data_IF_927165357768
#
_entry.id   IF_927165357768
#
_cell.length_a   1.000
_cell.length_b   1.000
_cell.length_c   1.000
_cell.angle_alpha   90.00
_cell.angle_beta   90.00
_cell.angle_gamma   90.00
#
_symmetry.space_group_name_H-M   'P 1'
#
loop_
_entity.id
_entity.type
_entity.pdbx_description
1 polymer ?
#
# COMPACT_ATOMS: atom_id res chain seq x y z
N UNK A 1 -29.07 5.21 -34.35
CA UNK A 1 -28.34 6.21 -33.82
C UNK A 1 -28.35 6.25 -32.57
N UNK A 2 -29.99 6.03 -31.34
CA UNK A 2 -29.67 5.50 -30.12
C UNK A 2 -29.06 4.30 -29.58
N UNK A 3 -28.77 3.31 -30.26
CA UNK A 3 -27.72 2.36 -30.27
C UNK A 3 -26.36 2.40 -30.40
N UNK A 4 -26.06 3.47 -31.50
CA UNK A 4 -24.70 3.58 -31.57
C UNK A 4 -23.99 4.31 -30.29
N UNK A 5 -25.21 5.50 -30.06
CA UNK A 5 -25.11 6.67 -28.99
C UNK A 5 -24.47 5.49 -27.41
N UNK A 6 -25.65 4.39 -27.17
CA UNK A 6 -25.32 3.42 -26.10
C UNK A 6 -24.01 2.67 -26.17
N UNK A 7 -23.71 2.49 -27.17
CA UNK A 7 -22.14 1.45 -27.23
C UNK A 7 -21.16 1.94 -27.06
N UNK A 8 -21.41 3.66 -27.61
CA UNK A 8 -19.87 4.82 -27.48
C UNK A 8 -20.23 4.99 -25.98
N UNK A 9 -21.45 5.37 -24.99
CA UNK A 9 -21.26 5.84 -24.04
C UNK A 9 -20.89 4.34 -23.06
N UNK A 10 -20.91 3.40 -23.25
CA UNK A 10 -20.48 2.08 -22.37
C UNK A 10 -18.84 1.77 -22.70
N UNK A 11 -18.46 2.05 -24.28
CA UNK A 11 -17.02 2.04 -24.08
C UNK A 11 -16.33 3.07 -22.95
N UNK A 12 -16.35 5.09 -23.75
CA UNK A 12 -16.54 5.66 -22.76
C UNK A 12 -15.98 5.31 -21.12
N UNK A 13 -17.09 4.83 -20.64
CA UNK A 13 -17.32 4.05 -19.31
C UNK A 13 -16.59 3.71 -18.68
N UNK A 14 -16.26 2.41 -19.52
CA UNK A 14 -15.28 1.31 -19.54
C UNK A 14 -13.84 1.84 -19.41
N UNK A 15 -13.45 2.89 -20.28
CA UNK A 15 -12.32 3.02 -20.75
C UNK A 15 -11.61 4.41 -19.19
N UNK A 16 -12.81 5.01 -19.03
CA UNK A 16 -12.39 6.00 -17.61
C UNK A 16 -12.61 5.22 -16.03
N UNK A 17 -13.06 3.41 -16.18
CA UNK A 17 -13.03 2.98 -15.33
C UNK A 17 -11.56 2.58 -15.57
N UNK A 18 -11.09 1.86 -16.40
CA UNK A 18 -10.10 1.27 -16.90
C UNK A 18 -8.57 2.23 -16.35
N UNK A 19 -8.77 3.40 -16.65
CA UNK A 19 -8.02 4.91 -16.66
C UNK A 19 -7.91 4.95 -14.76
N UNK A 20 -8.94 5.18 -14.43
CA UNK A 20 -9.24 4.92 -12.85
C UNK A 20 -8.45 4.12 -11.71
N UNK A 21 -9.01 2.39 -12.57
CA UNK A 21 -8.24 1.63 -11.98
C UNK A 21 -6.41 1.44 -12.30
N UNK A 22 -5.98 2.02 -12.80
CA UNK A 22 -4.28 2.19 -13.44
C UNK A 22 -3.75 3.61 -12.69
N UNK A 23 -4.49 3.85 -12.11
CA UNK A 23 -3.68 4.85 -10.74
C UNK A 23 -3.71 4.26 -9.20
N UNK A 24 -4.69 3.13 -9.49
CA UNK A 24 -4.64 2.33 -7.91
C UNK A 24 -3.16 1.24 -7.58
N UNK A 25 -3.02 1.28 -6.51
CA UNK A 25 -1.95 0.31 -6.08
C UNK A 25 -1.69 -1.01 -6.72
N UNK A 26 -0.90 -1.53 -6.69
CA UNK A 26 -0.62 -2.65 -7.52
C UNK A 26 -1.74 -3.99 -6.83
N UNK A 27 -1.76 -3.69 -5.68
CA UNK A 27 -2.26 -5.27 -4.68
C UNK A 27 -3.61 -4.70 -4.46
N UNK A 28 -4.30 -3.32 -4.84
CA UNK A 28 -5.67 -3.32 -4.89
C UNK A 28 -6.22 -3.54 -6.12
N UNK A 29 -5.45 -3.54 -7.40
CA UNK A 29 -5.97 -4.14 -8.52
C UNK A 29 -5.95 -5.51 -8.56
N UNK A 30 -5.29 -6.65 -8.05
CA UNK A 30 -5.12 -7.81 -7.96
C UNK A 30 -6.10 -8.35 -7.24
N UNK A 31 -7.03 -8.08 -6.51
CA UNK A 31 -8.45 -8.21 -5.75
C UNK A 31 -9.37 -7.88 -5.97
N UNK A 32 -10.33 -8.91 -6.31
CA UNK A 32 -11.47 -8.75 -6.18
C UNK A 32 -12.22 -8.10 -7.98
N UNK A 33 -13.32 -7.51 -7.91
CA UNK A 33 -14.01 -6.86 -9.07
C UNK A 33 -12.88 -5.60 -9.96
N UNK A 34 -12.24 -5.22 -9.29
CA UNK A 34 -10.94 -4.45 -10.11
C UNK A 34 -9.81 -5.16 -11.10
N UNK A 35 -9.75 -6.31 -10.91
CA UNK A 35 -8.68 -7.67 -11.42
C UNK A 35 -9.42 -7.37 -13.05
N UNK A 36 -10.51 -7.05 -13.45
CA UNK A 36 -11.47 -7.39 -14.61
C UNK A 36 -10.72 -6.05 -15.42
N UNK A 37 -10.51 -5.24 -14.63
CA UNK A 37 -9.87 -3.71 -15.20
C UNK A 37 -8.44 -3.72 -15.55
N UNK A 38 -7.43 -4.29 -14.52
CA UNK A 38 -6.16 -4.49 -14.74
C UNK A 38 -5.82 -5.39 -16.13
N UNK A 39 -5.70 -4.93 -16.84
CA UNK A 39 -4.98 -5.21 -18.60
C UNK A 39 -3.40 -4.63 -18.85
N UNK A 40 -2.80 -5.23 -19.13
CA UNK A 40 -1.74 -4.16 -19.65
C UNK A 40 -2.09 -3.58 -20.77
N UNK A 41 -2.57 -3.53 -22.03
CA UNK A 41 -2.89 -2.78 -22.76
C UNK A 41 -3.26 -1.66 -22.33
N UNK A 42 -4.61 -1.10 -21.20
CA UNK A 42 -4.86 -0.34 -20.60
C UNK A 42 -3.64 0.40 -19.57
N UNK A 43 -2.18 -0.13 -18.84
CA UNK A 43 -1.70 0.11 -18.66
C UNK A 43 -1.03 1.18 -19.22
N UNK A 44 -0.87 0.70 -20.56
CA UNK A 44 0.10 1.09 -21.36
C UNK A 44 -0.44 2.36 -21.87
N UNK A 45 -1.95 2.35 -22.74
CA UNK A 45 -2.79 3.55 -23.11
C UNK A 45 -2.84 4.56 -21.68
N UNK A 46 -2.91 4.14 -20.95
CA UNK A 46 -3.14 5.21 -19.80
C UNK A 46 -1.90 6.13 -19.21
N UNK A 47 -0.78 5.23 -19.51
CA UNK A 47 0.76 5.80 -19.26
C UNK A 47 0.78 7.19 -20.78
N UNK A 48 0.64 6.48 -21.90
CA UNK A 48 0.46 7.57 -22.94
C UNK A 48 -0.56 8.50 -22.81
N UNK A 49 -1.75 8.36 -22.44
CA UNK A 49 -2.69 9.63 -22.27
C UNK A 49 -1.93 10.24 -21.31
N UNK A 50 -1.58 10.36 -19.91
CA UNK A 50 -0.40 10.83 -18.88
C UNK A 50 0.26 11.55 -20.03
N UNK A 51 1.40 10.69 -20.68
CA UNK A 51 2.24 11.92 -21.18
C UNK A 51 1.82 12.70 -22.45
N UNK A 52 0.98 12.36 -22.76
CA UNK A 52 0.44 13.04 -24.10
C UNK A 52 -0.01 14.43 -23.46
N UNK A 53 -0.68 14.30 -22.00
CA UNK A 53 -1.69 15.34 -21.66
C UNK A 53 -0.64 16.26 -21.12
N UNK A 54 0.57 15.48 -20.00
CA UNK A 54 1.77 16.43 -19.37
C UNK A 54 2.48 17.99 -20.27
N UNK A 55 2.82 16.53 -21.55
CA UNK A 55 3.41 17.77 -22.64
C UNK A 55 2.75 18.40 -23.10
N UNK A 56 0.96 18.55 -23.54
CA UNK A 56 0.60 19.55 -23.43
C UNK A 56 0.50 20.51 -22.51
N UNK A 57 -0.09 20.29 -21.15
CA UNK A 57 0.02 21.62 -20.55
C UNK A 57 1.64 21.86 -19.93
N UNK A 58 2.47 21.01 -20.36
CA UNK A 58 4.30 21.87 -20.29
C UNK A 58 4.25 22.96 -21.48
N UNK A 59 3.33 22.44 -22.75
CA UNK A 59 4.03 23.88 -23.70
C UNK A 59 2.93 24.89 -23.58
N UNK A 60 2.09 24.60 -23.38
CA UNK A 60 0.53 25.93 -22.75
C UNK A 60 1.13 26.75 -21.06
N UNK A 61 1.33 25.95 -20.43
CA UNK A 61 2.33 26.61 -19.44
C UNK A 61 3.05 27.49 -19.76
N UNK A 62 4.31 26.92 -20.77
CA UNK A 62 5.26 27.87 -20.78
C UNK A 62 5.26 28.58 -22.31
N UNK A 63 4.33 28.78 -22.88
CA UNK A 63 3.70 30.10 -23.88
C UNK A 63 3.16 30.78 -22.96
N UNK A 64 2.34 30.60 -22.27
CA UNK A 64 1.80 31.15 -20.81
C UNK A 64 3.05 31.99 -19.92
N UNK A 65 3.82 31.57 -19.53
CA UNK A 65 5.05 31.76 -18.63
C UNK A 65 5.97 32.59 -19.81
N UNK A 66 6.69 32.22 -20.80
CA UNK A 66 7.20 33.07 -21.96
C UNK A 66 6.31 34.60 -21.91
N UNK A 67 5.45 34.45 -22.03
CA UNK A 67 4.07 36.04 -22.31
C UNK A 67 4.13 36.55 -20.98
N UNK A 68 4.14 36.07 -19.58
CA UNK A 68 4.72 36.76 -18.73
C UNK A 68 5.96 37.20 -18.52
N UNK A 69 6.87 36.55 -18.69
CA UNK A 69 8.23 36.64 -18.42
C UNK A 69 8.61 37.96 -19.06
N UNK A 70 8.37 38.09 -20.49
CA UNK A 70 8.36 38.89 -21.42
C UNK A 70 7.86 40.16 -21.28
N UNK A 71 6.52 40.55 -20.36
CA UNK A 71 6.09 41.30 -19.90
C UNK A 71 6.61 42.07 -18.64
N UNK A 72 7.81 41.25 -17.83
CA UNK A 72 8.38 41.82 -16.36
C UNK A 72 9.29 41.67 -16.57
N UNK A 73 10.65 40.81 -16.02
CA UNK A 73 12.10 40.69 -15.79
C UNK A 73 12.49 40.46 -16.77
N UNK A 74 12.14 39.74 -17.54
CA UNK A 74 12.54 39.64 -18.79
C UNK A 74 12.71 40.88 -19.70
N UNK A 75 11.46 41.60 -20.11
CA UNK A 75 11.66 42.73 -20.56
C UNK A 75 11.67 43.78 -19.80
N UNK A 76 12.28 44.19 -18.53
CA UNK A 76 13.13 45.14 -18.12
C UNK A 76 14.42 44.50 -18.10
N UNK A 77 15.15 43.21 -18.22
CA UNK A 77 16.48 43.27 -18.17
C UNK A 77 17.11 43.45 -19.71
N UNK A 78 15.57 43.08 -21.07
CA UNK A 78 16.36 43.74 -22.09
C UNK A 78 16.14 44.89 -22.48
N UNK A 79 15.56 46.02 -21.71
CA UNK A 79 15.26 47.33 -21.93
C UNK A 79 16.33 48.09 -21.77
N UNK A 80 16.90 47.72 -20.91
CA UNK A 80 17.97 48.35 -19.62
C UNK A 80 19.91 47.95 -20.46
N UNK A 81 19.62 47.04 -21.45
CA UNK A 81 20.54 46.74 -22.05
C UNK A 81 21.31 47.69 -23.77
N UNK A 82 21.91 48.48 -23.50
CA UNK A 82 22.50 49.01 -24.31
C UNK A 82 23.11 48.50 -25.59
N UNK A 83 23.77 47.69 -25.59
CA UNK A 83 23.61 46.49 -26.61
C UNK A 83 23.27 45.12 -26.36
N UNK A 84 22.25 44.47 -27.68
CA UNK A 84 21.91 43.49 -27.48
C UNK A 84 22.99 42.53 -27.97
N UNK A 85 23.83 41.49 -27.12
CA UNK A 85 24.78 40.64 -27.87
C UNK A 85 23.82 39.38 -27.84
N UNK A 86 23.80 38.45 -28.89
CA UNK A 86 23.63 37.32 -28.84
C UNK A 86 23.44 36.44 -27.80
N UNK A 87 25.02 36.57 -27.38
CA UNK A 87 24.86 35.40 -25.97
C UNK A 87 24.48 36.20 -24.64
N UNK A 88 23.59 37.34 -24.58
CA UNK A 88 23.16 37.49 -23.61
C UNK A 88 21.31 37.53 -23.55
N UNK A 89 20.71 37.52 -24.81
CA UNK A 89 19.52 36.92 -25.38
C UNK A 89 19.51 35.91 -25.12
N UNK A 90 20.16 34.56 -25.23
CA UNK A 90 20.28 33.61 -25.47
C UNK A 90 20.48 33.21 -23.15
N UNK A 91 21.57 34.11 -23.07
CA UNK A 91 21.66 33.90 -22.02
C UNK A 91 20.18 34.07 -20.67
N UNK A 92 19.52 35.19 -21.20
CA UNK A 92 18.34 35.58 -20.27
C UNK A 92 17.04 34.23 -20.85
N UNK A 93 16.98 33.79 -22.03
CA UNK A 93 16.40 32.58 -22.62
C UNK A 93 16.60 31.48 -21.40
N UNK A 94 17.64 31.33 -21.54
CA UNK A 94 17.94 30.45 -20.79
C UNK A 94 17.73 30.15 -19.10
N UNK A 95 17.95 31.14 -18.68
CA UNK A 95 17.17 31.50 -17.16
C UNK A 95 15.88 31.98 -16.79
N UNK A 96 15.00 32.26 -17.92
CA UNK A 96 14.04 32.09 -17.88
C UNK A 96 13.14 30.69 -18.04
N UNK A 97 13.85 29.67 -19.12
CA UNK A 97 13.51 28.35 -18.88
C UNK A 97 13.85 27.68 -17.76
N UNK A 98 14.55 27.86 -17.41
CA UNK A 98 15.68 27.42 -16.17
C UNK A 98 14.37 27.92 -14.51
N UNK A 99 13.87 28.91 -14.68
CA UNK A 99 12.88 29.36 -13.42
C UNK A 99 11.54 28.71 -13.81
N UNK A 100 11.48 28.27 -14.94
CA UNK A 100 9.76 27.86 -15.42
C UNK A 100 10.34 26.34 -15.04
N UNK A 101 11.44 25.65 -15.50
CA UNK A 101 11.33 24.33 -15.34
C UNK A 101 11.24 23.91 -13.54
N UNK A 102 11.74 24.76 -12.61
CA UNK A 102 11.87 24.66 -11.12
C UNK A 102 10.19 25.31 -10.73
N UNK A 103 9.25 25.69 -11.18
CA UNK A 103 7.87 25.97 -10.64
C UNK A 103 7.44 24.83 -10.28
N UNK A 104 6.64 24.71 -8.74
CA UNK A 104 5.99 23.49 -8.64
C UNK A 104 5.37 22.53 -10.06
N UNK A 105 4.39 23.66 -10.60
CA UNK A 105 3.21 22.83 -11.61
C UNK A 105 4.09 21.97 -12.47
N UNK A 106 5.51 22.99 -13.18
CA UNK A 106 6.35 22.61 -14.09
C UNK A 106 7.07 21.21 -13.74
N UNK A 107 7.56 21.38 -12.33
CA UNK A 107 8.22 20.16 -11.67
C UNK A 107 6.93 18.66 -12.20
N UNK A 108 5.97 19.14 -11.94
CA UNK A 108 5.03 18.12 -12.00
C UNK A 108 4.31 17.81 -12.62
N UNK A 109 4.50 18.54 -14.06
CA UNK A 109 4.41 18.22 -15.08
C UNK A 109 5.37 17.21 -15.51
N UNK A 110 6.42 17.56 -15.10
CA UNK A 110 7.73 16.79 -15.51
C UNK A 110 7.64 15.43 -14.49
N UNK A 111 7.10 15.36 -13.41
CA UNK A 111 6.80 13.87 -13.21
C UNK A 111 5.92 13.17 -13.94
N UNK A 112 5.05 13.33 -13.69
CA UNK A 112 3.80 13.05 -14.33
C UNK A 112 4.02 12.63 -15.72
N UNK A 113 4.98 13.01 -16.74
CA UNK A 113 5.81 12.62 -17.97
C UNK A 113 6.32 11.53 -17.70
N UNK A 114 7.50 11.82 -16.56
CA UNK A 114 8.37 10.66 -16.55
C UNK A 114 7.82 8.85 -15.97
N UNK A 115 6.86 9.24 -14.99
CA UNK A 115 5.87 8.89 -14.61
C UNK A 115 5.22 7.64 -15.86
N UNK A 116 4.43 8.52 -16.54
CA UNK A 116 3.49 7.56 -17.69
C UNK A 116 4.42 7.17 -18.70
N UNK A 117 5.67 7.11 -18.52
CA UNK A 117 7.03 6.53 -19.36
C UNK A 117 6.93 5.10 -18.70
N UNK A 118 7.42 5.56 -17.73
CA UNK A 118 8.20 4.28 -16.95
C UNK A 118 6.78 3.27 -16.86
N UNK A 119 5.56 3.66 -16.27
CA UNK A 119 3.67 2.97 -16.45
C UNK A 119 3.80 2.10 -17.43
N UNK A 120 3.95 3.02 -19.07
CA UNK A 120 4.18 2.31 -19.67
C UNK A 120 4.85 1.00 -20.44
N UNK A 121 6.23 1.71 -19.84
CA UNK A 121 7.53 0.40 -20.58
C UNK A 121 7.11 -0.05 -19.37
N UNK A 122 6.96 -0.08 -18.22
CA UNK A 122 7.06 -1.34 -17.21
C UNK A 122 5.79 -2.40 -17.65
N UNK A 123 4.43 -1.60 -17.36
CA UNK A 123 3.76 -2.84 -18.27
C UNK A 123 3.91 -3.47 -19.59
N UNK A 124 4.81 -3.11 -20.18
CA UNK A 124 4.80 -3.65 -21.73
C UNK A 124 6.14 -4.51 -21.70
N UNK A 125 7.06 -4.15 -20.64
CA UNK A 125 8.22 -5.64 -20.44
C UNK A 125 8.07 -6.87 -19.44
N UNK A 126 7.38 -6.33 -18.61
CA UNK A 126 7.26 -7.07 -17.38
C UNK A 126 5.43 -7.46 -17.13
N UNK A 127 4.64 -7.31 -17.93
CA UNK A 127 3.19 -7.71 -17.66
C UNK A 127 2.54 -7.15 -16.56
N UNK A 128 3.44 -6.27 -15.31
CA UNK A 128 3.38 -5.91 -14.21
C UNK A 128 2.26 -4.17 -13.97
N UNK A 129 1.53 -4.01 -13.25
CA UNK A 129 0.29 -3.65 -13.60
C UNK A 129 1.16 -2.18 -11.90
N UNK A 130 1.83 -1.58 -12.15
CA UNK A 130 2.26 -0.69 -11.22
C UNK A 130 0.90 0.12 -11.28
N UNK A 131 0.35 1.09 -10.20
CA UNK A 131 -0.31 1.95 -10.05
C UNK A 131 0.67 3.36 -9.68
N UNK A 132 0.11 4.92 -9.65
CA UNK A 132 0.61 6.06 -10.08
C UNK A 132 1.19 5.99 -8.50
N UNK A 133 2.81 6.27 -8.60
CA UNK A 133 3.08 6.25 -7.25
C UNK A 133 2.71 7.84 -6.52
N UNK A 134 2.22 8.50 -7.03
CA UNK A 134 1.60 9.98 -6.33
C UNK A 134 0.29 8.95 -5.45
N UNK A 135 -0.39 8.31 -5.95
CA UNK A 135 -1.33 7.55 -5.56
C UNK A 135 -1.02 6.63 -4.50
N UNK A 136 0.08 5.09 -4.46
CA UNK A 136 0.38 4.38 -4.17
C UNK A 136 1.51 4.82 -2.86
N UNK A 137 2.24 5.68 -3.28
CA UNK A 137 2.81 6.05 -1.94
C UNK A 137 1.83 6.41 -0.66
N UNK A 138 1.27 7.71 -0.71
CA UNK A 138 0.02 8.46 0.26
C UNK A 138 -0.38 6.85 0.71
N UNK A 139 -1.22 5.82 0.05
CA UNK A 139 -1.63 4.64 0.06
C UNK A 139 -1.20 3.82 1.21
N UNK A 140 0.22 3.28 0.49
CA UNK A 140 1.02 2.94 1.40
C UNK A 140 1.58 3.46 3.07
N UNK A 141 1.96 4.65 3.06
CA UNK A 141 1.71 5.31 4.01
C UNK A 141 0.92 5.29 5.02
N UNK A 142 -0.83 5.10 4.86
CA UNK A 142 -1.74 5.08 5.14
C UNK A 142 -1.61 3.95 5.91
N UNK A 143 -1.66 3.07 4.96
CA UNK A 143 -1.30 1.25 5.18
C UNK A 143 -0.66 0.84 6.54
N UNK A 144 0.81 1.68 6.34
CA UNK A 144 1.62 1.75 7.55
C UNK A 144 1.38 2.55 8.86
N UNK A 145 1.02 3.36 8.73
CA UNK A 145 0.21 4.08 9.62
C UNK A 145 -0.89 3.45 10.53
N UNK A 146 -1.91 3.12 9.83
CA UNK A 146 -2.94 1.97 10.22
C UNK A 146 -2.71 0.89 11.11
N UNK A 147 -1.63 -0.03 10.70
CA UNK A 147 -0.65 -0.89 11.01
C UNK A 147 -0.55 -0.84 12.19
N UNK A 148 0.48 0.16 12.50
CA UNK A 148 1.13 0.67 13.91
C UNK A 148 0.27 1.38 14.66
N UNK A 149 -0.69 2.10 14.61
CA UNK A 149 -1.93 2.61 15.33
C UNK A 149 -2.67 1.11 15.80
N UNK A 150 -2.87 0.06 14.58
CA UNK A 150 -3.16 -1.12 15.17
C UNK A 150 -2.48 -1.79 16.20
N UNK A 151 -1.23 -1.77 15.86
CA UNK A 151 -0.27 -2.30 16.74
C UNK A 151 -0.33 -2.23 18.65
N UNK A 152 -0.29 -0.50 18.16
CA UNK A 152 -0.25 0.34 19.32
C UNK A 152 -1.67 0.02 20.15
N UNK A 153 -2.82 0.08 19.48
CA UNK A 153 -4.12 -0.44 20.10
C UNK A 153 -3.70 -1.81 21.22
N UNK A 154 -3.29 -2.52 20.11
CA UNK A 154 -3.43 -4.22 20.32
C UNK A 154 -2.49 -3.93 22.03
N UNK A 155 -1.37 -3.57 21.93
CA UNK A 155 -0.52 -3.68 23.19
C UNK A 155 -1.04 -2.64 24.40
N UNK A 156 -1.84 -1.72 23.92
CA UNK A 156 -2.42 -1.09 25.59
C UNK A 156 -3.78 -2.14 25.70
N UNK A 157 -4.33 -2.19 25.19
CA UNK A 157 -5.48 -3.86 25.18
C UNK A 157 -5.04 -4.70 25.95
N UNK A 158 -3.80 -5.39 25.52
CA UNK A 158 -3.16 -6.48 25.95
C UNK A 158 -2.43 -5.92 27.41
N UNK A 159 -1.88 -5.15 26.91
CA UNK A 159 -0.86 -4.76 28.66
C UNK A 159 0.35 -5.31 28.79
N UNK A 160 0.91 -5.47 30.22
CA UNK A 160 2.41 -5.61 30.24
C UNK A 160 2.43 -7.30 30.32
N UNK A 161 3.58 -8.08 29.89
CA UNK A 161 4.11 -9.39 29.65
C UNK A 161 3.17 -9.78 30.80
N UNK A 162 2.74 -11.19 30.85
CA UNK A 162 2.34 -11.78 32.46
C UNK A 162 2.65 -13.55 31.39
N UNK A 163 2.47 -14.27 32.68
CA UNK A 163 2.64 -15.63 32.65
C UNK A 163 1.55 -16.20 32.08
N UNK A 164 1.41 -16.83 31.20
CA UNK A 164 0.41 -17.75 29.91
C UNK A 164 -0.20 -18.86 31.25
N UNK A 165 -1.70 -18.33 31.11
CA UNK A 165 -3.02 -19.01 32.27
C UNK A 165 -3.11 -20.25 31.42
N UNK A 166 -3.08 -21.51 32.00
CA UNK A 166 -3.60 -22.40 31.31
C UNK A 166 -4.92 -23.49 31.91
N UNK A 167 -5.97 -23.48 31.53
CA UNK A 167 -7.18 -23.77 31.91
C UNK A 167 -7.19 -25.42 31.32
N UNK A 168 -7.44 -26.61 32.10
CA UNK A 168 -6.77 -27.79 31.82
C UNK A 168 -8.81 -27.84 31.03
N UNK A 169 -8.69 -29.34 30.39
CA UNK A 169 -10.11 -29.70 29.88
C UNK A 169 -11.00 -29.68 30.81
N UNK A 170 -10.76 -30.41 32.00
CA UNK A 170 -11.55 -30.80 32.84
C UNK A 170 -12.29 -29.41 33.58
N UNK A 171 -11.69 -28.45 34.01
CA UNK A 171 -11.71 -27.01 34.39
C UNK A 171 -12.62 -26.00 33.16
N UNK A 172 -12.16 -26.27 31.92
CA UNK A 172 -12.43 -25.78 31.10
C UNK A 172 -14.36 -25.64 30.77
N UNK A 173 -15.07 -24.65 30.50
CA UNK A 173 -15.94 -24.45 30.37
C UNK A 173 -16.40 -25.07 28.70
N UNK A 174 -15.57 -25.50 27.92
CA UNK A 174 -15.94 -26.35 26.33
C UNK A 174 -15.45 -27.38 26.63
N UNK A 175 -14.67 -27.94 27.43
CA UNK A 175 -14.31 -29.34 27.43
C UNK A 175 -12.70 -29.11 26.89
N UNK A 176 -12.44 -28.44 26.30
CA UNK A 176 -11.01 -28.06 25.39
C UNK A 176 -9.79 -26.93 26.69
N UNK A 177 -9.08 -27.68 25.99
CA UNK A 177 -7.92 -26.98 26.53
C UNK A 177 -7.86 -25.38 26.00
N UNK A 178 -8.30 -24.61 27.80
CA UNK A 178 -7.76 -23.04 26.81
C UNK A 178 -6.11 -22.98 27.51
N UNK A 179 -5.86 -21.97 26.52
CA UNK A 179 -4.42 -20.81 27.15
C UNK A 179 -4.72 -19.66 27.14
N UNK A 180 -4.67 -19.02 27.54
CA UNK A 180 -4.44 -17.50 27.48
C UNK A 180 -2.90 -16.84 27.74
N UNK A 181 -2.70 -16.37 26.96
CA UNK A 181 -1.18 -15.68 26.80
C UNK A 181 -1.24 -14.05 26.51
N UNK A 182 -0.72 -13.23 26.83
CA UNK A 182 -0.13 -12.05 26.91
C UNK A 182 0.05 -11.98 25.43
N UNK A 183 0.71 -13.00 24.97
CA UNK A 183 1.16 -12.90 23.95
C UNK A 183 0.67 -13.33 22.73
N UNK A 184 0.84 -13.27 21.20
CA UNK A 184 0.50 -13.60 20.19
C UNK A 184 1.31 -15.48 19.69
N UNK A 185 0.92 -16.02 20.44
CA UNK A 185 1.26 -17.29 19.70
C UNK A 185 1.89 -17.67 18.23
N UNK A 186 2.43 -17.65 17.53
CA UNK A 186 2.21 -17.80 16.10
C UNK A 186 2.11 -19.46 15.59
N UNK A 187 0.75 -19.78 16.49
CA UNK A 187 0.55 -21.07 16.19
C UNK A 187 -0.54 -21.24 14.90
N UNK A 188 -0.75 -22.19 14.15
CA UNK A 188 -1.50 -22.43 13.17
C UNK A 188 -2.75 -23.26 13.14
N UNK A 189 -3.41 -23.22 12.24
CA UNK A 189 -4.95 -23.90 12.72
C UNK A 189 -4.10 -25.57 12.52
N UNK A 190 -3.64 -25.86 11.48
CA UNK A 190 -3.13 -27.06 10.78
C UNK A 190 -1.48 -27.54 12.05
N UNK A 191 -1.16 -26.86 12.74
CA UNK A 191 -0.33 -27.19 13.94
C UNK A 191 -0.93 -28.11 15.14
N UNK A 192 0.01 -29.21 15.89
CA UNK A 192 -0.28 -29.66 17.06
C UNK A 192 0.41 -29.26 18.24
N UNK A 193 -0.04 -28.84 19.25
CA UNK A 193 0.43 -28.56 20.41
C UNK A 193 0.20 -29.41 21.86
N UNK A 194 1.82 -29.85 21.77
CA UNK A 194 2.08 -30.87 23.11
C UNK A 194 2.03 -30.35 24.24
N UNK A 195 1.25 -30.70 25.12
CA UNK A 195 0.90 -30.41 26.11
C UNK A 195 0.53 -31.25 27.71
N UNK A 196 1.71 -31.32 28.22
CA UNK A 196 1.36 -32.66 29.55
C UNK A 196 1.88 -33.79 28.58
N UNK A 197 0.84 -34.94 28.85
CA UNK A 197 0.90 -35.97 28.17
C UNK A 197 -0.26 -36.07 26.92
N UNK A 198 -0.71 -35.09 26.30
CA UNK A 198 -1.68 -34.93 25.67
C UNK A 198 -0.64 -34.01 24.25
N UNK A 199 -1.91 -33.99 23.11
CA UNK A 199 -1.38 -33.62 21.87
C UNK A 199 -3.02 -33.10 21.37
N UNK A 200 -3.04 -31.75 21.17
CA UNK A 200 -4.20 -30.31 20.83
C UNK A 200 -4.10 -29.97 20.03
N UNK A 201 -4.97 -29.87 19.22
CA UNK A 201 -5.02 -29.24 17.94
C UNK A 201 -5.65 -27.50 17.74
N UNK A 202 -4.98 -26.57 17.41
CA UNK A 202 -6.21 -25.23 17.98
C UNK A 202 -7.41 -25.62 16.64
N UNK A 203 -8.50 -24.71 17.70
CA UNK A 203 -9.73 -24.75 16.97
C UNK A 203 -9.88 -23.19 16.73
N UNK A 204 -9.91 -22.49 18.12
CA UNK A 204 -9.82 -20.82 18.01
C UNK A 204 -9.20 -20.01 18.50
N UNK A 205 -8.87 -18.84 18.34
CA UNK A 205 -7.95 -17.90 18.37
C UNK A 205 -8.70 -16.52 18.26
N UNK A 206 -9.04 -16.26 19.73
CA UNK A 206 -9.71 -14.53 19.99
C UNK A 206 -8.59 -13.85 21.15
N UNK A 207 -9.04 -12.52 20.43
CA UNK A 207 -8.46 -11.62 21.85
C UNK A 207 -9.74 -11.55 22.99
N UNK A 208 -9.61 -11.64 24.05
CA UNK A 208 -10.59 -11.82 24.78
C UNK A 208 -10.28 -10.81 26.44
N UNK A 209 -11.58 -10.05 27.19
CA UNK A 209 -10.83 -9.28 28.13
C UNK A 209 -10.86 -10.65 29.63
N UNK A 210 -9.78 -10.64 30.28
CA UNK A 210 -9.30 -11.10 31.40
C UNK A 210 -8.69 -10.40 32.01
N UNK A 211 -9.21 -9.89 33.23
CA UNK A 211 -9.18 -8.69 34.32
C UNK A 211 -9.11 -7.41 34.13
N UNK A 212 -8.16 -6.82 34.21
CA UNK A 212 -7.95 -5.44 33.97
C UNK A 212 -7.66 -5.30 32.22
N UNK A 213 -6.68 -6.27 31.83
CA UNK A 213 -6.53 -6.34 30.15
C UNK A 213 -6.99 -7.73 29.24
N UNK A 214 -6.96 -7.36 27.97
CA UNK A 214 -6.84 -8.55 27.47
C UNK A 214 -5.87 -9.54 27.11
N UNK A 215 -6.37 -11.01 26.64
CA UNK A 215 -5.86 -11.84 26.27
C UNK A 215 -5.59 -12.66 25.29
N UNK A 216 -4.82 -13.39 24.73
CA UNK A 216 -4.88 -14.03 23.00
C UNK A 216 -5.59 -15.38 23.92
N UNK A 217 -7.06 -15.98 23.78
CA UNK A 217 -7.44 -17.39 23.94
C UNK A 217 -7.42 -18.12 23.07
N UNK A 218 -6.66 -19.31 23.23
CA UNK A 218 -6.87 -20.61 22.13
C UNK A 218 -7.87 -21.48 22.84
N UNK A 219 -8.32 -22.09 22.13
CA UNK A 219 -9.28 -22.75 22.30
C UNK A 219 -8.72 -24.49 21.83
N UNK A 220 -8.18 -25.17 22.30
CA UNK A 220 -7.32 -26.82 21.32
C UNK A 220 -8.78 -27.72 22.05
N UNK A 221 -8.70 -28.30 20.77
CA UNK A 221 -8.95 -29.87 21.09
C UNK A 221 -8.07 -30.86 21.13
N UNK A 222 -8.66 -31.66 21.84
CA UNK A 222 -7.86 -33.32 22.28
C UNK A 222 -7.91 -33.93 21.25
N UNK A 223 -6.79 -34.09 20.77
CA UNK A 223 -6.65 -35.40 19.68
C UNK A 223 -6.77 -36.98 19.77
N UNK A 224 -7.65 -37.50 19.86
CA UNK A 224 -7.18 -39.29 20.39
C UNK A 224 -6.57 -39.98 20.15
N UNK A 225 -5.75 -40.90 20.73
CA UNK A 225 -4.93 -41.56 20.64
C UNK A 225 -4.52 -42.26 18.89
N UNK A 226 -5.08 -42.31 18.42
CA UNK A 226 -5.81 -43.30 16.67
C UNK A 226 -5.84 -42.36 16.27
N UNK A 227 -5.80 -40.80 16.34
CA UNK A 227 -5.73 -39.70 15.20
C UNK A 227 -4.56 -39.21 14.49
N UNK A 228 -4.26 -39.74 13.01
CA UNK A 228 -3.05 -39.29 12.66
C UNK A 228 -2.54 -37.62 12.52
N UNK A 229 -1.53 -37.63 13.28
CA UNK A 229 -1.24 -36.34 13.26
C UNK A 229 -0.51 -35.82 12.19
N UNK A 230 -1.12 -35.04 11.57
CA UNK A 230 -0.76 -33.63 10.18
C UNK A 230 -0.11 -32.68 10.44
N UNK A 231 1.10 -32.18 10.13
CA UNK A 231 1.29 -31.05 10.97
C UNK A 231 3.21 -31.12 11.80
N UNK A 232 3.34 -29.85 11.66
CA UNK A 232 4.44 -30.12 13.07
C UNK A 232 3.39 -30.20 14.03
N UNK A 233 4.60 -30.51 15.13
CA UNK A 233 4.17 -30.51 16.35
C UNK A 233 5.15 -29.52 17.52
N UNK A 234 4.71 -28.43 18.48
CA UNK A 234 4.77 -27.39 18.89
C UNK A 234 5.18 -28.24 20.61
N UNK A 235 5.84 -28.05 21.02
CA UNK A 235 5.49 -28.19 23.18
C UNK A 235 5.26 -26.86 23.31
N UNK A 236 4.34 -27.18 24.66
CA UNK A 236 3.91 -25.91 24.94
C UNK A 236 4.26 -26.53 26.61
N UNK A 237 5.48 -25.04 27.13
CA UNK A 237 5.37 -25.66 28.79
C UNK A 237 6.86 -26.01 29.25
N UNK A 238 7.09 -26.31 27.87
CA UNK A 238 9.31 -26.75 27.83
C UNK A 238 10.10 -25.31 27.99
N UNK A 239 9.48 -24.18 27.88
CA UNK A 239 10.08 -22.84 27.86
C UNK A 239 10.73 -22.80 29.51
N UNK A 240 12.22 -22.73 29.56
CA UNK A 240 13.09 -22.32 30.53
C UNK A 240 12.27 -21.27 31.41
N UNK A 241 11.80 -21.46 32.34
CA UNK A 241 11.19 -20.03 32.85
C UNK A 241 12.38 -18.95 33.60
N UNK A 242 12.29 -17.89 32.86
CA UNK A 242 13.69 -17.09 33.65
C UNK A 242 13.49 -17.33 35.09
N UNK A 243 14.24 -17.54 35.52
CA UNK A 243 14.34 -18.29 36.97
C UNK A 243 13.67 -16.48 37.61
N UNK A 244 12.81 -16.78 38.19
CA UNK A 244 12.61 -15.82 39.30
C UNK A 244 13.80 -15.96 40.48
N UNK A 245 14.73 -14.85 40.60
CA UNK A 245 15.39 -14.71 41.34
C UNK A 245 14.78 -14.12 42.70
N UNK A 246 14.71 -15.73 43.42
CA UNK A 246 14.51 -15.27 44.90
C UNK A 246 15.50 -14.22 45.52
#
# INVERSE_FOLDING_TARGET
>A
MARVVGEVLEVAREALFAFLVATFPEHAKQEGRLAAYSSTSWHVVSGGVEVLAAVSFFIVGLVEYVSHFSRTAGWIYLTHQRTLDYGKFFGVGTLGFLSYLIQPLTLFLVYCFAEGILRALEASLTGRHLGMAAVSLPWRAVEALARVHQRARLARLVGPSRPDEVVEPANSRFGMLEIYSSEEKPWREEQIVAYGDGFFQLTEKKLVPRGRHHAWRYLLHELEEREVLRGSIVRYGDEPHPDTGE
#
